data_IF_146881908353
#
_entry.id   IF_146881908353
#
_cell.length_a   1.000
_cell.length_b   1.000
_cell.length_c   1.000
_cell.angle_alpha   90.00
_cell.angle_beta   90.00
_cell.angle_gamma   90.00
#
_symmetry.space_group_name_H-M   'P 1'
#
loop_
_entity.id
_entity.type
_entity.pdbx_description
1 polymer ?
#
# COMPACT_ATOMS: atom_id res chain seq x y z
N UNK A 1 -12.51 -2.84 -23.01
CA UNK A 1 -12.60 -2.31 -21.45
C UNK A 1 -13.19 -1.49 -20.99
N UNK A 2 -14.09 -1.42 -19.93
CA UNK A 2 -15.24 -0.34 -19.87
C UNK A 2 -14.33 1.02 -18.84
N UNK A 3 -14.82 2.09 -19.11
CA UNK A 3 -14.44 3.27 -18.82
C UNK A 3 -14.97 3.07 -17.23
N UNK A 4 -14.05 3.97 -15.86
CA UNK A 4 -14.21 4.21 -15.08
C UNK A 4 -13.41 5.90 -14.68
N UNK A 5 -14.69 6.69 -14.28
CA UNK A 5 -14.34 7.71 -13.90
C UNK A 5 -13.33 7.78 -12.34
N UNK A 6 -12.51 9.06 -12.48
CA UNK A 6 -11.54 9.22 -11.70
C UNK A 6 -11.54 10.38 -11.03
N UNK A 7 -12.13 11.41 -10.33
CA UNK A 7 -11.64 12.55 -10.03
C UNK A 7 -10.53 13.03 -10.17
N UNK A 8 -10.58 14.13 -10.82
CA UNK A 8 -9.37 14.73 -11.82
C UNK A 8 -8.81 16.23 -10.62
N UNK A 9 -7.29 16.74 -10.44
CA UNK A 9 -6.34 15.99 -11.28
C UNK A 9 -6.36 14.51 -11.00
N UNK A 10 -6.38 13.69 -11.97
CA UNK A 10 -5.45 11.97 -11.87
C UNK A 10 -4.53 11.87 -13.27
N UNK A 11 -3.06 11.06 -12.32
CA UNK A 11 -1.86 10.64 -13.17
C UNK A 11 -1.66 9.55 -12.57
N UNK A 12 -2.31 8.24 -13.85
CA UNK A 12 -1.86 6.67 -13.31
C UNK A 12 -0.43 6.35 -13.51
N UNK A 13 0.08 7.07 -14.28
CA UNK A 13 1.42 7.01 -14.25
C UNK A 13 2.16 7.34 -13.07
N UNK A 14 2.34 8.23 -12.24
CA UNK A 14 2.37 8.93 -11.09
C UNK A 14 2.06 7.82 -10.05
N UNK A 15 0.53 7.49 -10.02
CA UNK A 15 0.06 7.05 -8.58
C UNK A 15 0.86 5.68 -9.09
N UNK A 16 0.78 4.73 -10.28
CA UNK A 16 1.48 3.49 -10.36
C UNK A 16 2.59 2.99 -10.28
N UNK A 17 3.77 4.33 -10.17
CA UNK A 17 5.22 4.03 -10.37
C UNK A 17 5.83 3.07 -9.83
N UNK A 18 5.16 3.13 -8.68
CA UNK A 18 5.57 2.68 -6.83
C UNK A 18 5.49 1.04 -7.56
N UNK A 19 4.84 0.41 -8.22
CA UNK A 19 4.85 -1.25 -9.32
C UNK A 19 5.97 -1.37 -9.89
N UNK A 20 6.42 -0.22 -10.42
CA UNK A 20 7.46 -0.08 -11.81
C UNK A 20 8.85 -0.01 -11.30
N UNK A 21 9.15 1.13 -9.79
CA UNK A 21 10.35 1.37 -9.54
C UNK A 21 11.25 0.02 -8.49
N UNK A 22 10.69 -0.62 -7.83
CA UNK A 22 11.08 -1.86 -7.12
C UNK A 22 11.36 -2.96 -7.69
N UNK A 23 11.22 -3.63 -8.51
CA UNK A 23 11.52 -4.78 -9.32
C UNK A 23 9.90 -5.24 -9.74
N UNK A 24 9.67 -6.17 -9.90
CA UNK A 24 8.73 -7.03 -10.59
C UNK A 24 7.67 -7.33 -9.12
N UNK A 25 6.71 -7.09 -9.52
CA UNK A 25 5.60 -7.03 -8.23
C UNK A 25 4.76 -8.64 -9.10
N UNK A 26 4.73 -9.77 -8.88
CA UNK A 26 3.72 -10.54 -9.43
C UNK A 26 2.19 -10.52 -8.84
N UNK A 27 1.84 -10.16 -8.14
CA UNK A 27 0.73 -9.45 -7.87
C UNK A 27 0.13 -8.23 -8.53
N UNK A 28 0.83 -7.13 -8.79
CA UNK A 28 0.32 -5.67 -9.48
C UNK A 28 1.48 -5.39 -10.24
N UNK A 29 1.13 -6.39 -11.23
CA UNK A 29 2.12 -6.35 -12.77
C UNK A 29 1.91 -5.56 -13.55
N UNK A 30 3.29 -4.56 -13.87
CA UNK A 30 2.93 -3.38 -14.82
C UNK A 30 3.57 -4.28 -16.13
N UNK A 31 2.48 -4.60 -17.48
CA UNK A 31 2.61 -4.68 -18.75
C UNK A 31 2.02 -4.09 -19.52
N UNK A 32 2.37 -3.85 -20.81
CA UNK A 32 1.83 -3.11 -22.18
C UNK A 32 1.36 -1.94 -21.48
N UNK A 33 1.85 -1.01 -20.67
CA UNK A 33 1.50 0.15 -19.77
C UNK A 33 -0.31 -0.22 -19.55
N UNK A 34 -0.71 -1.27 -18.51
CA UNK A 34 -1.03 -1.23 -17.98
C UNK A 34 -0.71 -1.95 -16.67
N UNK A 35 -1.90 -1.80 -15.56
CA UNK A 35 -1.52 -2.34 -14.22
C UNK A 35 -2.47 -3.64 -14.48
N UNK A 36 -1.87 -5.16 -14.25
CA UNK A 36 -2.57 -5.75 -14.33
C UNK A 36 -2.09 -6.87 -13.13
N UNK A 37 -3.42 -7.07 -12.16
CA UNK A 37 -3.58 -7.99 -10.72
C UNK A 37 -4.96 -8.80 -10.82
N UNK A 38 -4.63 -10.11 -10.74
CA UNK A 38 -5.87 -10.94 -10.66
C UNK A 38 -6.87 -10.71 -9.30
N UNK A 39 -7.97 -10.44 -9.49
CA UNK A 39 -9.13 -9.71 -8.25
C UNK A 39 -10.21 -10.72 -8.66
N UNK A 40 -10.80 -11.77 -7.66
CA UNK A 40 -11.72 -13.11 -7.08
C UNK A 40 -11.40 -13.83 -8.82
N UNK A 41 -10.34 -14.01 -8.42
CA UNK A 41 -10.14 -14.94 -9.59
C UNK A 41 -9.59 -14.89 -10.70
N UNK A 42 -10.03 -13.50 -11.14
CA UNK A 42 -10.09 -12.67 -12.66
C UNK A 42 -8.77 -11.68 -12.74
N UNK A 43 -8.59 -11.91 -13.98
CA UNK A 43 -6.95 -10.98 -14.31
C UNK A 43 -8.05 -9.40 -14.65
N UNK A 44 -7.30 -8.69 -13.94
CA UNK A 44 -7.95 -7.27 -14.39
C UNK A 44 -7.00 -6.37 -14.93
N UNK A 45 -7.01 -5.76 -16.33
CA UNK A 45 -6.25 -5.06 -16.72
C UNK A 45 -6.72 -3.62 -16.45
N UNK A 46 -5.83 -2.50 -16.17
CA UNK A 46 -6.48 -1.47 -16.12
C UNK A 46 -5.46 -0.30 -16.27
N UNK A 47 -5.61 0.36 -17.40
CA UNK A 47 -4.82 1.66 -18.22
C UNK A 47 -5.48 2.67 -17.88
N UNK A 48 -4.58 4.22 -18.24
CA UNK A 48 -4.66 5.38 -18.36
C UNK A 48 -5.71 5.93 -19.44
N UNK A 49 -7.26 6.46 -19.13
CA UNK A 49 -7.90 6.79 -19.86
C UNK A 49 -8.03 8.65 -20.03
N UNK A 50 -8.55 9.45 -20.78
CA UNK A 50 -8.90 10.25 -20.76
C UNK A 50 -9.81 10.63 -19.21
N UNK A 51 -9.71 11.87 -18.26
CA UNK A 51 -10.67 11.53 -17.59
C UNK A 51 -10.81 10.22 -16.13
N UNK A 52 -9.94 9.35 -16.15
CA UNK A 52 -10.09 8.11 -15.26
C UNK A 52 -9.37 6.86 -15.75
N UNK A 53 -9.72 5.55 -16.35
CA UNK A 53 -9.24 4.80 -16.42
C UNK A 53 -9.81 3.48 -17.32
N UNK A 54 -9.13 2.88 -18.11
CA UNK A 54 -9.99 1.99 -18.59
C UNK A 54 -9.81 0.78 -18.01
N UNK A 55 -10.76 -0.70 -17.63
CA UNK A 55 -10.45 -1.39 -16.78
C UNK A 55 -11.36 -2.91 -17.19
N UNK A 56 -10.69 -4.03 -17.47
CA UNK A 56 -10.81 -5.33 -18.21
C UNK A 56 -10.52 -6.41 -17.27
N UNK A 57 -11.57 -7.25 -16.80
CA UNK A 57 -12.75 -7.12 -17.05
C UNK A 57 -13.37 -6.11 -16.11
N UNK A 58 -14.57 -5.06 -15.94
CA UNK A 58 -14.85 -4.62 -14.98
C UNK A 58 -16.39 -4.51 -14.56
N UNK A 59 -16.88 -5.03 -13.47
CA UNK A 59 -18.37 -5.72 -12.95
C UNK A 59 -18.34 -5.17 -11.29
N UNK A 60 -19.92 -5.14 -10.82
CA UNK A 60 -19.76 -5.06 -9.36
C UNK A 60 -19.13 -5.47 -8.46
N UNK A 61 -18.54 -6.84 -9.15
CA UNK A 61 -18.09 -7.59 -7.97
C UNK A 61 -16.54 -7.68 -7.89
N UNK A 62 -15.89 -6.70 -8.26
CA UNK A 62 -14.47 -6.21 -8.36
C UNK A 62 -14.80 -4.70 -8.38
N UNK A 63 -15.62 -4.13 -8.48
CA UNK A 63 -15.34 -2.51 -8.51
C UNK A 63 -14.86 -1.98 -7.08
N UNK A 64 -15.31 -2.45 -6.20
CA UNK A 64 -14.84 -2.22 -4.77
C UNK A 64 -13.53 -1.87 -4.45
N UNK A 65 -12.90 -3.29 -5.02
CA UNK A 65 -11.00 -3.54 -5.02
C UNK A 65 -10.67 -2.97 -5.94
N UNK A 66 -11.10 -2.66 -7.36
CA UNK A 66 -10.13 -1.84 -8.34
C UNK A 66 -10.59 -0.31 -7.60
N UNK A 67 -11.81 0.06 -7.32
CA UNK A 67 -11.06 1.42 -6.73
C UNK A 67 -10.72 1.80 -5.37
N UNK A 68 -10.22 1.01 -4.90
CA UNK A 68 -9.46 0.47 -3.72
C UNK A 68 -8.13 0.44 -3.58
N UNK A 69 -7.63 -0.04 -5.06
CA UNK A 69 -6.40 -0.07 -5.42
C UNK A 69 -6.22 1.54 -6.42
N UNK A 70 -7.00 1.66 -6.61
CA UNK A 70 -6.97 3.46 -7.71
C UNK A 70 -7.05 4.41 -6.66
N UNK A 71 -6.90 4.32 -4.89
CA UNK A 71 -7.23 4.82 -3.82
C UNK A 71 -8.30 6.09 -4.09
N UNK A 72 -9.34 5.61 -4.65
CA UNK A 72 -10.74 6.23 -4.55
C UNK A 72 -11.19 7.08 -2.89
N UNK A 73 -11.08 5.70 -2.12
CA UNK A 73 -11.48 6.46 -0.95
C UNK A 73 -10.67 7.67 -0.12
N UNK A 74 -9.86 7.91 -0.82
CA UNK A 74 -9.12 9.41 -0.42
C UNK A 74 -10.10 10.68 -0.89
N UNK A 75 -10.24 11.62 0.00
CA UNK A 75 -10.39 12.71 -0.63
C UNK A 75 -9.14 13.68 -0.55
N UNK A 76 -8.95 13.70 -1.92
CA UNK A 76 -7.73 14.67 -2.53
C UNK A 76 -7.68 16.09 -2.52
N UNK A 77 -9.02 16.37 -2.95
CA UNK A 77 -9.84 17.49 -3.48
C UNK A 77 -9.35 18.44 -1.67
N UNK A 78 -10.14 17.69 -0.88
CA UNK A 78 -10.25 18.90 0.62
C UNK A 78 -8.16 18.51 1.00
N UNK A 79 -8.12 16.96 0.77
CA UNK A 79 -6.48 17.51 1.48
C UNK A 79 -5.87 18.79 0.22
N UNK A 80 -5.71 18.76 -0.88
CA UNK A 80 -4.97 19.72 -1.56
C UNK A 80 -5.38 21.12 -1.22
N UNK A 81 -6.63 21.56 -1.10
CA UNK A 81 -6.95 22.44 -0.39
C UNK A 81 -6.63 23.11 1.11
N UNK A 82 -6.55 21.97 1.60
CA UNK A 82 -5.40 22.16 3.24
C UNK A 82 -4.72 21.82 3.07
N UNK A 83 -3.79 21.64 2.50
CA UNK A 83 -2.09 21.22 2.34
C UNK A 83 -1.51 22.98 1.20
N UNK A 84 -2.30 23.81 1.12
CA UNK A 84 -2.24 25.08 0.65
C UNK A 84 -1.58 26.17 1.84
N UNK A 85 -2.17 25.77 3.17
CA UNK A 85 -1.54 26.38 4.25
C UNK A 85 -0.07 25.87 4.41
N UNK A 86 0.48 24.84 4.24
CA UNK A 86 1.95 24.19 4.35
C UNK A 86 2.71 24.18 3.22
N UNK A 87 3.77 25.55 3.30
CA UNK A 87 4.34 25.46 2.23
C UNK A 87 5.16 24.23 1.19
N UNK A 88 5.76 23.16 2.19
CA UNK A 88 5.77 21.63 1.90
C UNK A 88 4.55 21.07 1.25
N UNK A 89 4.41 20.90 1.65
CA UNK A 89 3.54 20.26 1.00
C UNK A 89 2.18 21.16 -0.46
N UNK A 90 1.57 22.30 -0.34
CA UNK A 90 1.51 22.90 -1.08
C UNK A 90 2.41 22.88 -2.99
N UNK A 91 3.83 22.56 -2.51
CA UNK A 91 4.75 22.77 -3.06
C UNK A 91 4.46 21.01 -3.62
N UNK A 92 4.40 19.92 -2.37
CA UNK A 92 4.53 18.44 -3.32
C UNK A 92 2.85 18.39 -4.03
N UNK A 93 1.96 19.07 -3.55
CA UNK A 93 0.67 18.70 -4.21
C UNK A 93 0.62 19.37 -5.36
N UNK A 94 1.50 20.41 -5.65
CA UNK A 94 1.96 20.68 -7.02
C UNK A 94 2.67 20.02 -7.97
N UNK A 95 3.65 19.58 -7.50
CA UNK A 95 4.41 19.00 -8.12
C UNK A 95 4.39 17.12 -8.32
N UNK A 96 3.13 17.04 -7.64
CA UNK A 96 2.50 15.72 -7.56
C UNK A 96 1.52 15.58 -7.84
N UNK A 97 1.22 16.37 -8.96
CA UNK A 97 -0.24 16.85 -9.29
C UNK A 97 -0.78 15.24 -10.18
N UNK A 98 -2.29 15.27 -9.52
CA UNK A 98 -2.77 13.74 -9.63
C UNK A 98 -2.42 12.90 -9.44
N UNK A 99 -1.45 12.93 -8.17
CA UNK A 99 -1.03 11.44 -7.69
C UNK A 99 -2.34 11.24 -6.55
N UNK A 100 -2.45 9.79 -6.54
CA UNK A 100 -3.43 9.29 -5.62
C UNK A 100 -2.77 8.34 -5.15
N UNK A 101 -2.17 7.96 -4.18
CA UNK A 101 -1.81 6.87 -3.39
C UNK A 101 -2.44 5.50 -3.26
N UNK A 102 -1.68 4.17 -3.99
CA UNK A 102 -3.07 2.91 -4.32
C UNK A 102 -2.66 2.52 -2.65
N UNK A 103 -4.35 1.83 -2.47
CA UNK A 103 -4.17 1.26 -1.26
C UNK A 103 -3.92 -0.42 -1.66
N UNK A 104 -4.55 -1.46 -0.96
CA UNK A 104 -4.18 -2.51 -0.81
C UNK A 104 -5.48 -2.93 -0.47
N UNK A 105 -6.42 -3.52 -1.62
CA UNK A 105 -7.38 -4.18 -1.31
C UNK A 105 -7.88 -5.17 -0.30
N UNK A 106 -6.86 -6.16 -0.37
CA UNK A 106 -7.25 -7.41 0.89
C UNK A 106 -6.14 -7.36 2.59
N UNK A 107 -7.07 -7.73 3.19
CA UNK A 107 -5.97 -7.35 4.68
C UNK A 107 -4.95 -8.19 5.04
N UNK A 108 -5.17 -9.51 4.47
CA UNK A 108 -3.69 -10.84 4.50
C UNK A 108 -2.60 -10.01 3.90
N UNK A 109 -3.07 -9.55 2.46
CA UNK A 109 -2.05 -9.34 1.62
C UNK A 109 -1.14 -8.16 2.25
N UNK A 110 -2.27 -6.64 2.52
CA UNK A 110 -1.29 -6.03 3.30
C UNK A 110 -0.37 -5.79 5.05
N UNK A 111 -0.81 -6.93 5.34
CA UNK A 111 0.50 -7.59 6.27
C UNK A 111 1.41 -8.23 6.12
N UNK A 112 0.94 -9.48 5.67
CA UNK A 112 2.34 -10.04 4.70
C UNK A 112 3.27 -9.05 3.96
N UNK A 113 2.15 -8.05 2.90
CA UNK A 113 3.54 -7.61 2.38
C UNK A 113 4.40 -6.41 3.48
N UNK A 114 3.69 -5.69 4.64
CA UNK A 114 4.20 -5.24 5.77
C UNK A 114 5.55 -5.73 6.43
N UNK A 115 5.21 -7.56 6.55
CA UNK A 115 6.16 -8.35 6.82
C UNK A 115 7.08 -8.65 6.46
N UNK A 116 7.27 -8.56 4.89
CA UNK A 116 7.68 -8.56 3.92
C UNK A 116 8.98 -7.58 3.96
N UNK A 117 8.31 -6.19 3.90
CA UNK A 117 8.89 -5.00 3.99
C UNK A 117 9.97 -4.54 5.52
N UNK A 118 9.61 -5.59 6.66
CA UNK A 118 10.29 -5.08 7.89
C UNK A 118 11.66 -5.11 7.69
N UNK A 119 12.50 -3.88 8.13
CA UNK A 119 13.69 -3.70 8.51
C UNK A 119 15.07 -4.43 7.06
N UNK A 120 13.96 -4.06 5.77
CA UNK A 120 15.08 -4.29 4.76
C UNK A 120 15.07 -3.12 3.74
N UNK A 121 15.47 -2.81 1.96
CA UNK A 121 15.18 -2.80 1.42
C UNK A 121 14.28 -2.84 0.55
N UNK A 122 13.05 -2.07 0.26
CA UNK A 122 12.01 -2.21 -0.73
C UNK A 122 12.24 -2.70 -2.18
N UNK A 123 13.26 -2.85 -2.82
CA UNK A 123 14.26 -4.22 -3.61
C UNK A 123 14.31 -5.34 -3.63
N UNK A 124 14.56 -5.70 -2.31
CA UNK A 124 14.70 -6.97 -1.50
C UNK A 124 13.27 -7.34 -0.80
N UNK A 125 12.17 -6.17 -0.32
CA UNK A 125 10.81 -7.23 0.05
C UNK A 125 10.18 -7.48 -1.26
N UNK A 126 9.99 -6.74 -2.65
CA UNK A 126 9.41 -7.00 -3.73
C UNK A 126 10.26 -8.09 -4.46
N UNK A 127 11.49 -7.98 -4.49
CA UNK A 127 11.69 -9.61 -4.67
C UNK A 127 11.49 -10.82 -3.96
N UNK A 128 11.41 -10.88 -2.70
CA UNK A 128 10.91 -11.93 -1.67
C UNK A 128 9.51 -12.02 -1.81
N UNK A 129 9.01 -10.79 -1.96
CA UNK A 129 7.28 -11.03 -2.51
C UNK A 129 6.97 -11.40 -3.98
N UNK A 130 7.70 -10.83 -4.71
CA UNK A 130 7.57 -11.40 -5.54
C UNK A 130 7.50 -13.24 -5.88
N UNK A 131 8.76 -13.95 -5.83
CA UNK A 131 8.63 -14.81 -5.49
C UNK A 131 7.56 -15.78 -4.60
N UNK A 132 7.10 -15.35 -3.64
CA UNK A 132 6.19 -15.76 -2.31
C UNK A 132 4.91 -15.79 -2.97
N UNK A 133 4.70 -14.50 -3.98
CA UNK A 133 3.12 -14.71 -4.68
C UNK A 133 3.22 -15.32 -6.08
N UNK A 134 4.80 -15.94 -6.80
CA UNK A 134 4.83 -16.86 -7.88
C UNK A 134 4.51 -18.37 -7.58
N UNK A 135 5.31 -18.84 -6.09
CA UNK A 135 4.88 -19.76 -5.77
C UNK A 135 3.41 -20.40 -4.81
N UNK A 136 3.04 -19.72 -4.07
CA UNK A 136 1.90 -19.49 -3.81
C UNK A 136 0.48 -18.88 -3.97
N UNK A 137 0.49 -18.00 -4.99
CA UNK A 137 -0.23 -17.32 -6.01
C UNK A 137 -0.93 -18.50 -6.99
N UNK A 138 -2.27 -18.04 -7.18
CA UNK A 138 -2.68 -18.69 -8.52
C UNK A 138 -2.21 -17.92 -9.69
N UNK A 139 -2.09 -18.66 -10.90
CA UNK A 139 -1.78 -17.45 -12.26
C UNK A 139 -3.10 -17.24 -12.79
N UNK A 140 -2.71 -15.73 -13.10
CA UNK A 140 -3.81 -15.79 -14.23
C UNK A 140 -2.97 -15.65 -15.12
N UNK A 141 -3.54 -14.74 -16.29
CA UNK A 141 -2.79 -15.06 -17.56
C UNK A 141 -1.29 -14.62 -18.08
N UNK A 142 -0.97 -12.99 -16.71
CA UNK A 142 0.09 -12.58 -16.84
C UNK A 142 1.07 -12.45 -15.29
N UNK A 143 -0.38 -11.80 -14.22
CA UNK A 143 -0.14 -11.57 -12.94
C UNK A 143 -0.55 -12.86 -12.21
N UNK A 144 -0.39 -12.60 -11.06
CA UNK A 144 -0.81 -13.92 -10.09
C UNK A 144 -1.76 -13.03 -9.09
N UNK A 145 -2.72 -13.74 -8.35
CA UNK A 145 -3.15 -13.54 -7.65
C UNK A 145 -2.32 -13.62 -6.00
N UNK A 146 -2.52 -13.04 -5.30
CA UNK A 146 -2.14 -12.64 -3.96
C UNK A 146 -2.26 -14.45 -2.71
N UNK A 147 -1.52 -15.12 -2.46
CA UNK A 147 -1.57 -16.49 -2.06
C UNK A 147 -2.86 -15.97 -1.10
N UNK A 148 -3.68 -17.30 -1.29
CA UNK A 148 -4.57 -17.53 -0.28
C UNK A 148 -4.13 -17.79 1.23
N UNK A 149 -4.81 -17.31 2.45
CA UNK A 149 -4.91 -17.50 3.70
C UNK A 149 -4.73 -18.70 3.56
N UNK A 150 -5.37 -20.19 3.32
CA UNK A 150 -5.20 -21.73 3.94
C UNK A 150 -4.01 -22.18 3.33
N UNK A 151 -3.78 -21.61 1.77
CA UNK A 151 -2.71 -22.27 1.11
C UNK A 151 -1.53 -21.60 1.99
N UNK A 152 -1.15 -20.64 2.36
CA UNK A 152 0.13 -20.15 3.13
C UNK A 152 0.14 -20.76 4.46
N UNK A 153 -1.40 -20.91 4.89
CA UNK A 153 -1.43 -21.80 6.74
C UNK A 153 -0.59 -23.00 6.54
N UNK A 154 -0.59 -23.55 4.62
CA UNK A 154 -0.46 -25.22 4.71
C UNK A 154 1.15 -25.07 4.52
N UNK A 155 1.95 -24.11 4.42
CA UNK A 155 3.17 -24.03 4.24
C UNK A 155 4.17 -24.39 5.24
N UNK A 156 5.45 -24.67 5.09
CA UNK A 156 6.43 -25.29 6.00
C UNK A 156 7.30 -23.68 6.23
N UNK A 157 7.83 -23.22 7.45
CA UNK A 157 8.61 -22.50 7.41
C UNK A 157 9.74 -22.11 6.46
N UNK A 158 10.43 -23.52 6.49
CA UNK A 158 11.67 -23.95 5.43
C UNK A 158 11.61 -23.52 3.96
N UNK A 159 10.19 -23.48 3.15
CA UNK A 159 9.73 -23.29 1.92
C UNK A 159 9.77 -21.66 1.99
N UNK A 160 9.59 -21.01 3.02
CA UNK A 160 9.03 -19.40 2.81
C UNK A 160 10.37 -18.87 2.91
N UNK A 161 11.59 -19.46 3.48
CA UNK A 161 12.87 -19.67 3.60
C UNK A 161 14.01 -19.76 2.33
N UNK A 162 13.12 -20.51 1.82
CA UNK A 162 13.12 -21.13 0.39
C UNK A 162 13.48 -20.04 -0.47
N UNK A 163 12.42 -19.28 -0.41
CA UNK A 163 11.75 -18.40 -1.14
C UNK A 163 12.72 -16.63 -0.58
N UNK A 164 13.69 -16.35 0.14
CA UNK A 164 14.22 -15.47 0.52
C UNK A 164 13.79 -15.14 1.84
N UNK A 165 12.59 -15.16 2.80
CA UNK A 165 12.20 -15.38 3.84
C UNK A 165 13.36 -15.28 4.99
N UNK A 166 13.46 -14.22 5.65
CA UNK A 166 14.24 -15.02 7.25
C UNK A 166 13.32 -16.12 7.93
N UNK A 167 13.76 -16.67 8.73
CA UNK A 167 13.13 -17.91 9.31
C UNK A 167 11.98 -16.54 10.15
N UNK A 168 12.25 -15.86 10.83
CA UNK A 168 11.30 -14.75 11.81
C UNK A 168 10.29 -14.36 11.14
N UNK A 169 10.49 -14.00 10.01
CA UNK A 169 9.44 -13.64 9.20
C UNK A 169 8.35 -14.77 8.34
N UNK A 170 9.11 -15.96 8.01
CA UNK A 170 8.43 -16.89 7.53
C UNK A 170 7.72 -17.59 9.09
N UNK A 171 8.05 -17.70 10.47
CA UNK A 171 7.13 -17.75 11.55
C UNK A 171 6.15 -16.76 11.43
N UNK A 172 6.10 -15.77 11.34
CA UNK A 172 5.17 -14.27 11.42
C UNK A 172 4.22 -14.70 10.31
N UNK A 173 4.46 -14.98 9.49
CA UNK A 173 3.35 -14.94 7.64
C UNK A 173 2.86 -16.23 8.17
N UNK A 174 3.33 -17.69 8.22
CA UNK A 174 2.12 -18.69 8.71
C UNK A 174 1.70 -18.44 10.14
N UNK A 175 2.22 -17.61 11.00
CA UNK A 175 1.87 -17.29 12.56
C UNK A 175 0.52 -16.60 12.22
N UNK A 176 0.31 -15.59 11.26
CA UNK A 176 0.08 -14.61 10.93
C UNK A 176 -1.68 -15.63 9.81
N UNK A 177 -1.03 -16.36 8.70
CA UNK A 177 -1.98 -17.16 8.27
C UNK A 177 -2.90 -18.25 9.23
N UNK A 178 -2.34 -18.60 10.53
CA UNK A 178 -3.23 -19.78 11.20
C UNK A 178 -3.87 -18.75 12.51
N UNK A 179 -3.00 -17.46 12.52
CA UNK A 179 -3.67 -17.23 14.09
C UNK A 179 -5.97 -16.89 13.61
N UNK A 180 -6.56 -16.76 15.20
CA UNK A 180 -8.01 -16.37 14.84
C UNK A 180 -8.01 -15.00 14.77
N UNK A 181 -8.31 -14.95 13.35
CA UNK A 181 -8.19 -13.03 13.19
C UNK A 181 -9.35 -13.44 12.15
N UNK A 182 -10.59 -12.59 12.24
CA UNK A 182 -10.99 -12.04 11.59
C UNK A 182 -11.08 -10.34 10.81
N UNK A 183 -10.04 -11.05 9.23
CA UNK A 183 -10.20 -9.23 8.82
C UNK A 183 -11.03 -8.92 8.24
N UNK A 184 -12.40 -8.87 8.26
CA UNK A 184 -13.07 -8.12 7.80
C UNK A 184 -13.94 -7.46 8.91
N UNK A 185 -13.99 -7.85 10.02
CA UNK A 185 -14.31 -7.24 11.28
C UNK A 185 -13.42 -6.10 12.04
N UNK A 186 -11.65 -6.27 11.36
CA UNK A 186 -11.30 -4.96 11.27
C UNK A 186 -11.48 -3.86 10.82
N UNK A 187 -11.60 -3.89 9.33
CA UNK A 187 -12.06 -2.84 8.29
C UNK A 187 -13.20 -2.21 9.40
N UNK A 188 -14.03 -2.67 10.35
CA UNK A 188 -15.28 -1.49 11.23
C UNK A 188 -14.68 -1.30 12.75
N UNK A 189 -13.45 -2.01 12.70
CA UNK A 189 -13.02 -1.33 14.71
C UNK A 189 -12.59 0.14 14.05
N UNK A 190 -12.57 0.70 15.07
CA UNK A 190 -11.64 2.16 16.05
C UNK A 190 -10.60 1.78 15.54
N UNK A 191 -9.64 2.62 14.88
CA UNK A 191 -8.02 2.65 14.86
C UNK A 191 -7.25 2.25 15.71
N UNK A 192 -7.57 2.81 17.32
CA UNK A 192 -7.02 1.82 18.43
C UNK A 192 -7.23 0.64 18.70
N UNK A 193 -8.17 0.12 18.51
CA UNK A 193 -8.69 -1.48 18.75
C UNK A 193 -8.27 -2.07 17.21
N UNK A 194 -7.95 -1.70 16.31
CA UNK A 194 -7.15 -2.28 14.84
C UNK A 194 -5.75 -2.38 15.44
N UNK A 195 -5.35 -1.77 16.13
CA UNK A 195 -3.86 -1.25 16.43
C UNK A 195 -3.38 -2.36 17.47
N UNK A 196 -4.50 -2.34 18.32
CA UNK A 196 -4.37 -3.32 19.62
C UNK A 196 -4.44 -4.69 18.71
N UNK A 197 -5.17 -5.31 18.21
CA UNK A 197 -5.56 -6.85 17.73
C UNK A 197 -4.24 -7.07 17.12
N UNK A 198 -4.13 -5.90 15.99
CA UNK A 198 -2.17 -6.56 15.13
C UNK A 198 -1.58 -6.25 16.11
N UNK A 199 -1.28 -5.53 16.80
CA UNK A 199 0.28 -5.65 17.64
C UNK A 199 0.32 -7.16 18.54
N UNK A 200 -0.99 -7.66 19.29
CA UNK A 200 -1.05 -8.67 19.87
C UNK A 200 -0.84 -10.25 18.74
N UNK A 201 -0.33 -10.00 17.62
CA UNK A 201 0.00 -10.96 16.40
C UNK A 201 1.06 -11.09 16.64
N UNK A 202 2.51 -12.24 17.06
CA UNK A 202 3.42 -12.21 17.22
C UNK A 202 4.18 -12.01 15.75
N UNK A 203 4.98 -10.85 15.33
CA UNK A 203 5.74 -10.47 14.48
C UNK A 203 5.06 -9.03 14.05
N UNK A 204 3.76 -8.51 14.45
CA UNK A 204 3.44 -7.49 13.90
C UNK A 204 3.23 -6.55 15.31
N UNK A 205 4.07 -5.09 14.50
CA UNK A 205 4.45 -4.33 15.88
C UNK A 205 3.72 -3.07 15.04
N UNK A 206 3.48 -1.63 16.17
CA UNK A 206 3.25 -0.56 15.82
C UNK A 206 3.34 0.09 14.25
N UNK A 207 4.55 -0.17 13.78
CA UNK A 207 4.66 0.34 12.56
C UNK A 207 3.68 -0.34 11.74
N UNK A 208 3.52 -2.24 11.38
CA UNK A 208 2.76 -2.94 10.88
C UNK A 208 1.19 -1.84 11.04
N UNK A 209 1.23 -2.04 12.26
CA UNK A 209 0.07 -1.26 13.02
C UNK A 209 -0.76 -0.09 11.72
N UNK A 210 0.16 0.83 12.21
CA UNK A 210 0.01 2.25 11.53
C UNK A 210 0.34 1.83 9.99
N UNK A 211 0.64 1.51 8.77
CA UNK A 211 0.45 0.74 7.80
C UNK A 211 -0.70 -0.11 7.50
N UNK A 212 -0.82 -0.86 8.31
CA UNK A 212 -1.90 -1.30 7.72
C UNK A 212 -3.43 -0.01 7.96
N UNK A 213 -3.45 0.46 8.96
CA UNK A 213 -4.31 1.44 8.86
C UNK A 213 -4.33 2.44 7.98
N UNK A 214 -2.83 2.83 7.29
CA UNK A 214 -2.89 3.60 6.38
C UNK A 214 -3.38 3.38 5.11
N UNK A 215 -2.68 2.10 4.65
CA UNK A 215 -2.28 1.39 3.41
C UNK A 215 -3.67 0.49 2.63
N UNK A 216 -4.63 -0.12 3.78
CA UNK A 216 -5.07 -0.62 3.55
C UNK A 216 -6.68 -0.14 4.23
N UNK A 217 -6.56 0.41 5.09
CA UNK A 217 -8.10 1.29 5.71
C UNK A 217 -7.86 2.34 5.14
N UNK A 218 -7.00 2.87 4.83
CA UNK A 218 -7.49 4.53 3.84
C UNK A 218 -7.38 5.60 5.25
N UNK A 219 -7.03 4.82 6.37
CA UNK A 219 -7.76 6.19 7.40
C UNK A 219 -7.06 7.40 7.83
N UNK A 220 -7.55 8.39 7.50
CA UNK A 220 -7.19 9.76 7.14
C UNK A 220 -5.93 10.15 8.17
N UNK A 221 -6.19 9.60 9.51
CA UNK A 221 -5.27 9.87 10.52
C UNK A 221 -4.19 9.04 10.60
N UNK A 222 -4.24 8.01 10.28
CA UNK A 222 -3.11 7.18 10.14
C UNK A 222 -1.98 7.94 9.39
N UNK A 223 -0.25 7.25 10.66
CA UNK A 223 0.77 8.09 11.23
C UNK A 223 1.76 7.18 11.92
N UNK A 224 2.03 6.37 10.29
CA UNK A 224 3.26 5.51 10.35
C UNK A 224 4.58 6.39 11.04
N UNK A 225 4.65 6.53 11.96
CA UNK A 225 6.11 7.37 12.78
C UNK A 225 6.76 6.94 12.90
N UNK A 226 7.48 5.20 13.06
CA UNK A 226 8.32 4.78 13.11
C UNK A 226 8.66 4.49 11.79
N UNK A 227 8.37 4.61 10.87
CA UNK A 227 8.82 4.35 9.34
C UNK A 227 9.91 5.46 8.99
N UNK A 228 11.48 4.35 8.41
CA UNK A 228 12.42 5.02 8.89
C UNK A 228 12.14 6.32 7.47
N UNK A 229 11.58 5.40 6.21
CA UNK A 229 11.52 6.80 5.02
C UNK A 229 10.82 8.12 5.53
N UNK A 230 9.88 7.53 5.66
CA UNK A 230 8.99 8.91 6.34
C UNK A 230 9.92 9.67 7.29
N UNK A 231 10.43 9.01 8.60
CA UNK A 231 11.51 10.02 9.24
C UNK A 231 12.12 10.60 8.08
N UNK A 232 13.02 10.02 7.10
CA UNK A 232 14.29 10.57 6.21
C UNK A 232 13.24 11.64 5.69
N UNK A 233 12.17 11.80 5.18
CA UNK A 233 11.38 12.58 4.66
C UNK A 233 11.21 13.57 4.99
N UNK A 234 10.58 13.99 6.43
CA UNK A 234 10.44 14.98 7.40
C UNK A 234 11.96 15.69 7.62
N UNK A 235 12.82 14.69 7.56
CA UNK A 235 14.04 15.41 8.02
C UNK A 235 14.74 16.27 6.80
N UNK A 236 14.49 15.80 5.55
CA UNK A 236 14.45 16.57 4.24
C UNK A 236 13.57 18.00 3.76
N UNK A 237 12.56 17.55 4.06
CA UNK A 237 11.14 18.50 3.86
C UNK A 237 10.95 19.73 4.78
N UNK A 238 11.01 19.76 6.18
CA UNK A 238 10.83 19.97 7.17
C UNK A 238 12.27 20.32 8.33
N UNK A 239 13.36 19.73 7.74
CA UNK A 239 14.24 19.57 9.09
C UNK A 239 14.05 18.51 10.50
N UNK A 240 15.40 18.94 11.22
CA UNK A 240 15.13 17.68 12.48
C UNK A 240 14.05 18.46 13.21
N UNK A 241 13.12 16.69 13.60
CA UNK A 241 11.75 17.04 14.18
C UNK A 241 12.16 15.70 15.28
N UNK A 242 12.14 15.96 16.53
CA UNK A 242 12.70 15.33 17.43
C UNK A 242 11.12 14.47 17.97
N UNK A 243 10.13 14.54 18.19
CA UNK A 243 8.88 14.08 17.85
C UNK A 243 7.93 13.90 16.79
N UNK A 244 8.10 12.62 16.36
CA UNK A 244 7.70 12.68 15.09
C UNK A 244 6.14 12.25 15.08
N UNK A 245 5.50 11.86 15.98
CA UNK A 245 4.55 11.45 16.90
C UNK A 245 3.26 12.94 16.84
N UNK A 246 4.31 13.51 17.63
CA UNK A 246 3.62 15.27 17.83
C UNK A 246 3.55 16.15 16.22
N UNK A 247 4.29 15.54 15.90
CA UNK A 247 4.71 16.29 14.12
C UNK A 247 3.83 15.95 13.13
N UNK A 248 3.71 14.74 13.82
CA UNK A 248 2.16 13.94 12.74
C UNK A 248 0.33 14.76 13.27
N UNK A 249 0.73 15.39 14.87
CA UNK A 249 -0.70 15.50 15.13
C UNK A 249 -0.88 17.20 14.81
N UNK A 250 -0.10 17.71 14.05
CA UNK A 250 0.26 19.36 13.15
C UNK A 250 -0.43 19.05 11.78
N UNK A 251 -0.46 17.90 11.30
CA UNK A 251 -0.73 17.60 10.19
C UNK A 251 -2.43 17.08 10.08
N UNK A 252 -3.43 17.40 11.02
CA UNK A 252 -4.61 16.63 10.90
C UNK A 252 -5.32 17.85 10.18
N UNK A 253 -6.26 17.26 9.57
CA UNK A 253 -6.74 15.88 9.81
C UNK A 253 -6.46 14.84 8.72
N UNK A 254 -4.88 15.02 7.84
CA UNK A 254 -4.67 14.58 6.77
C UNK A 254 -3.69 13.81 6.97
N UNK A 255 -3.56 13.62 8.28
CA UNK A 255 -1.77 12.78 8.31
C UNK A 255 -1.52 11.77 8.05
N UNK A 256 -2.34 10.95 6.89
CA UNK A 256 -2.59 9.62 5.82
C UNK A 256 -1.45 10.53 4.69
N UNK A 257 -2.57 11.05 4.20
CA UNK A 257 -2.74 11.39 2.78
C UNK A 257 -0.94 12.55 2.81
N UNK A 258 -0.49 13.32 3.74
CA UNK A 258 0.78 13.80 4.31
C UNK A 258 2.12 13.09 4.10
N UNK A 259 2.08 11.48 4.64
CA UNK A 259 3.23 11.17 4.80
C UNK A 259 3.05 10.14 3.48
N UNK A 260 2.03 10.03 2.56
CA UNK A 260 1.83 9.57 1.36
C UNK A 260 2.44 10.45 0.13
N UNK A 261 2.12 11.28 0.55
CA UNK A 261 2.66 13.06 -0.31
C UNK A 261 4.38 12.81 -0.06
N UNK A 262 4.49 12.98 1.28
CA UNK A 262 6.21 13.38 1.72
C UNK A 262 7.08 11.85 1.22
N UNK A 263 6.60 10.84 0.91
CA UNK A 263 7.27 9.35 0.68
C UNK A 263 7.30 9.49 -1.05
N UNK A 264 6.06 10.01 -1.72
CA UNK A 264 6.31 10.32 -2.97
C UNK A 264 7.14 11.36 -3.51
N UNK A 265 7.22 12.20 -2.68
CA UNK A 265 8.37 13.71 -2.77
C UNK A 265 9.58 13.21 -2.83
N UNK A 266 10.11 12.26 -1.90
CA UNK A 266 11.71 11.75 -2.09
C UNK A 266 11.89 11.34 -3.47
N UNK A 267 10.90 10.72 -4.35
CA UNK A 267 11.42 10.63 -5.49
C UNK A 267 11.42 11.57 -6.91
N UNK A 268 10.68 12.80 -6.27
CA UNK A 268 11.09 14.16 -6.99
C UNK A 268 12.43 14.72 -6.82
N UNK A 269 13.09 15.19 -7.90
CA UNK A 269 14.49 15.96 -8.00
C UNK A 269 14.68 17.15 -7.02
N UNK A 270 15.87 17.20 -6.32
CA UNK A 270 16.14 17.99 -5.36
C UNK A 270 15.52 19.65 -5.71
N UNK A 271 14.61 20.49 -5.32
CA UNK A 271 14.28 21.86 -5.34
C UNK A 271 15.66 22.33 -6.58
N UNK A 272 15.36 22.99 -6.99
CA UNK A 272 16.64 24.14 -7.53
C UNK A 272 16.52 24.86 -6.95
#
# INVERSE_FOLDING_TARGET
MAFLPIPQPYDFAVSTERFRVFGIDRANLWHERGLHRVIAGREVRIEPAPGGVDVEPFDPAIATEVRTLLGLPFDLPAFTEWARADPVLARLTTALAGFRPPLVPDSFEALVTSITAQQVSLQSAFAIRSRFVERYGEPGERAHAFPARDRVAAASEEELVGLGFSRRKAEYVIGLARADLDFEALDRLPDAAVAERLVSIRGLGEWTADWYLARRLGRPHAWPAGDLALRKAIRIFYGPVEDIRAFGATLHPFQNLSAHYLLAGLRLPPPQ
#
